data_IF_031657741316
#
_entry.id   IF_031657741316
#
_cell.length_a   1.000
_cell.length_b   1.000
_cell.length_c   1.000
_cell.angle_alpha   90.00
_cell.angle_beta   90.00
_cell.angle_gamma   90.00
#
_symmetry.space_group_name_H-M   'P 1'
#
loop_
_entity.id
_entity.type
_entity.pdbx_description
1 polymer ?
#
# COMPACT_ATOMS: atom_id res chain seq x y z
N UNK A 1 14.20 -37.55 -2.74
CA UNK A 1 13.57 -36.72 -1.65
C UNK A 1 12.87 -34.83 -1.92
N UNK A 2 11.54 -35.46 -2.18
CA UNK A 2 10.95 -34.32 -2.24
C UNK A 2 10.60 -33.49 -1.24
N UNK A 3 11.15 -32.17 -1.05
CA UNK A 3 10.86 -31.49 -0.17
C UNK A 3 9.28 -30.84 -0.42
N UNK A 4 8.12 -31.74 0.26
CA UNK A 4 7.04 -30.47 -0.07
C UNK A 4 7.19 -29.09 0.40
N UNK A 5 6.30 -28.40 -0.20
CA UNK A 5 5.95 -27.22 -0.36
C UNK A 5 5.94 -26.55 1.71
N UNK A 6 6.90 -26.02 1.66
CA UNK A 6 6.54 -25.33 3.23
C UNK A 6 6.09 -24.84 3.67
N UNK A 7 5.39 -25.13 4.73
CA UNK A 7 3.93 -24.98 5.48
C UNK A 7 3.94 -23.39 5.68
N UNK A 8 3.72 -22.02 5.00
CA UNK A 8 3.62 -20.90 5.42
C UNK A 8 3.17 -20.93 7.06
N UNK A 9 3.92 -20.12 7.80
CA UNK A 9 3.50 -19.96 9.35
C UNK A 9 2.02 -19.48 8.85
N UNK A 10 1.69 -20.64 10.33
CA UNK A 10 -0.14 -20.19 10.28
C UNK A 10 -0.89 -19.35 10.72
N UNK A 11 -1.97 -19.62 9.84
CA UNK A 11 -3.04 -18.30 10.42
C UNK A 11 -3.33 -17.99 11.81
N UNK A 12 -2.22 -18.74 12.74
CA UNK A 12 -2.74 -18.49 14.45
C UNK A 12 -2.05 -17.22 14.90
N UNK A 13 -1.13 -16.44 13.57
CA UNK A 13 0.19 -14.94 14.08
C UNK A 13 -1.04 -14.38 13.02
N UNK A 14 -1.49 -14.22 12.50
CA UNK A 14 -3.12 -13.16 12.39
C UNK A 14 -2.34 -11.33 11.31
N UNK A 15 -2.85 -10.70 12.23
CA UNK A 15 -2.89 -9.09 11.90
C UNK A 15 -1.44 -8.99 12.48
N UNK A 16 -1.38 -9.34 13.71
CA UNK A 16 0.46 -9.14 14.30
C UNK A 16 1.15 -9.62 13.08
N UNK A 17 1.54 -10.09 12.75
CA UNK A 17 2.27 -10.55 11.13
C UNK A 17 2.25 -9.76 10.42
N UNK A 18 1.38 -9.12 10.35
CA UNK A 18 1.18 -8.13 9.20
C UNK A 18 2.47 -6.63 9.48
N UNK A 19 1.92 -6.32 11.01
CA UNK A 19 2.61 -5.55 11.39
C UNK A 19 4.22 -5.52 11.76
N UNK A 20 4.65 -6.63 12.05
CA UNK A 20 5.85 -7.25 11.93
C UNK A 20 6.77 -7.14 10.45
N UNK A 21 5.96 -7.85 9.58
CA UNK A 21 6.44 -7.75 8.49
C UNK A 21 6.50 -6.41 7.14
N UNK A 22 5.62 -5.58 7.29
CA UNK A 22 5.67 -4.17 7.34
C UNK A 22 6.12 -3.25 8.11
N UNK A 23 7.05 -3.82 9.53
CA UNK A 23 7.94 -2.70 10.38
C UNK A 23 9.68 -3.31 9.48
N UNK A 24 9.66 -4.57 9.17
CA UNK A 24 10.71 -4.86 8.72
C UNK A 24 10.98 -4.45 6.97
N UNK A 25 9.97 -4.33 6.38
CA UNK A 25 9.47 -3.78 5.22
C UNK A 25 10.19 -2.24 5.30
N UNK A 26 9.88 -1.53 6.03
CA UNK A 26 9.59 -0.70 6.71
C UNK A 26 11.27 0.06 6.95
N UNK A 27 12.12 -0.72 7.17
CA UNK A 27 13.31 -0.16 7.97
C UNK A 27 13.97 -0.88 6.53
N UNK A 28 13.64 -1.64 5.94
CA UNK A 28 14.60 -1.95 4.58
C UNK A 28 14.58 -0.94 3.57
N UNK A 29 13.43 -0.39 3.26
CA UNK A 29 12.93 0.70 2.68
C UNK A 29 13.67 2.02 2.96
N UNK A 30 13.62 2.73 4.29
CA UNK A 30 14.48 3.50 4.93
C UNK A 30 15.78 3.48 4.81
N UNK A 31 16.44 2.55 4.81
CA UNK A 31 17.89 2.08 4.28
C UNK A 31 18.56 1.90 3.03
N UNK A 32 17.69 1.51 2.12
CA UNK A 32 17.87 2.05 0.69
C UNK A 32 17.41 3.43 0.62
N UNK A 33 16.92 4.57 0.48
CA UNK A 33 16.14 5.74 0.83
C UNK A 33 17.40 6.43 1.36
N UNK A 34 17.65 5.93 2.77
CA UNK A 34 19.18 6.81 3.27
C UNK A 34 19.86 6.65 2.25
N UNK A 35 20.35 5.69 1.89
CA UNK A 35 21.79 5.51 0.63
C UNK A 35 21.94 6.53 -0.32
N UNK A 36 20.38 6.81 -1.04
CA UNK A 36 20.64 7.19 -1.93
C UNK A 36 20.43 8.82 -1.95
N UNK A 37 21.27 9.12 -2.29
CA UNK A 37 22.03 10.56 -2.30
C UNK A 37 21.45 11.42 -3.15
N UNK A 38 20.55 10.84 -3.92
CA UNK A 38 19.17 12.16 -4.98
C UNK A 38 17.99 12.82 -4.09
N UNK A 39 18.09 11.73 -3.05
CA UNK A 39 17.08 12.01 -1.96
C UNK A 39 17.35 13.01 -1.15
N UNK A 40 16.82 14.05 -0.57
CA UNK A 40 17.26 14.79 0.17
C UNK A 40 16.54 14.76 1.48
N UNK A 41 15.06 14.02 1.64
CA UNK A 41 14.53 13.47 2.86
C UNK A 41 13.08 12.76 2.60
N UNK A 42 13.26 12.27 3.86
CA UNK A 42 11.83 11.49 3.75
C UNK A 42 11.30 11.76 5.21
N UNK A 43 9.92 11.21 4.89
CA UNK A 43 9.17 11.11 6.58
C UNK A 43 7.70 10.26 6.29
N UNK A 44 7.52 9.61 7.47
CA UNK A 44 6.56 8.94 7.37
C UNK A 44 5.31 9.76 7.54
N UNK A 45 4.49 9.29 6.81
CA UNK A 45 2.63 10.02 6.77
C UNK A 45 1.75 9.17 7.06
N UNK A 46 0.45 9.39 6.84
CA UNK A 46 -0.32 8.29 6.78
C UNK A 46 -0.52 8.21 8.51
N UNK A 47 -1.24 6.77 8.87
CA UNK A 47 -0.88 6.50 10.27
C UNK A 47 0.52 6.05 10.82
N UNK A 48 1.01 5.94 10.17
CA UNK A 48 2.53 5.95 10.39
C UNK A 48 3.19 7.36 11.18
N UNK A 49 3.06 8.38 10.47
CA UNK A 49 3.19 9.50 10.45
C UNK A 49 2.71 10.40 11.82
N UNK A 50 1.23 9.80 12.48
CA UNK A 50 0.81 10.56 13.06
C UNK A 50 1.13 8.92 14.45
N UNK A 51 1.26 8.23 14.55
CA UNK A 51 1.77 7.39 15.52
C UNK A 51 0.22 6.57 15.87
N UNK A 52 0.03 6.22 14.66
CA UNK A 52 -2.25 6.01 14.88
C UNK A 52 -2.08 4.41 14.16
N UNK A 53 -0.62 3.92 13.83
CA UNK A 53 -0.55 2.94 13.42
C UNK A 53 -1.63 1.37 13.79
N UNK A 54 -1.70 0.53 13.33
CA UNK A 54 -2.47 -0.74 13.63
C UNK A 54 -1.76 -1.85 13.00
N UNK A 55 -2.45 -2.98 12.81
CA UNK A 55 -1.77 -4.31 12.81
C UNK A 55 -1.87 -4.27 10.73
N UNK A 56 -3.17 -3.24 10.36
CA UNK A 56 -3.57 -3.46 9.26
C UNK A 56 -2.91 -2.30 8.39
N UNK A 57 -2.36 -1.60 8.95
CA UNK A 57 -1.81 -0.47 8.55
C UNK A 57 -0.56 -0.71 7.29
N UNK A 58 -0.62 0.09 6.52
CA UNK A 58 -0.14 0.45 5.39
C UNK A 58 1.09 1.28 5.21
N UNK A 59 2.80 1.34 4.36
CA UNK A 59 3.81 1.81 4.51
C UNK A 59 2.85 3.29 3.83
N UNK A 60 2.89 5.02 3.92
CA UNK A 60 2.86 5.63 3.36
C UNK A 60 4.58 6.44 3.94
N UNK A 61 5.43 6.94 2.59
CA UNK A 61 6.37 7.58 2.59
C UNK A 61 6.52 8.90 1.72
N UNK A 62 6.43 10.18 2.49
CA UNK A 62 6.61 11.13 1.75
C UNK A 62 8.26 11.49 1.35
N UNK A 63 8.46 11.78 0.48
CA UNK A 63 9.82 11.80 -0.13
C UNK A 63 10.35 13.20 -0.79
N UNK A 64 11.30 13.75 -0.73
CA UNK A 64 11.57 14.84 -1.12
C UNK A 64 12.98 14.92 -1.74
N UNK A 65 12.67 15.31 -3.10
CA UNK A 65 14.44 14.85 -3.84
C UNK A 65 14.23 15.84 -5.02
N UNK A 66 15.04 15.96 -5.79
CA UNK A 66 15.58 16.95 -6.95
C UNK A 66 14.14 16.97 -7.85
N UNK A 67 13.79 17.80 -8.96
CA UNK A 67 12.64 17.87 -10.25
C UNK A 67 13.45 17.29 -10.54
N UNK A 68 15.08 17.10 -11.02
CA UNK A 68 15.62 16.01 -12.27
C UNK A 68 15.21 15.20 -11.47
N UNK A 69 15.62 14.28 -10.86
CA UNK A 69 15.50 13.04 -10.15
C UNK A 69 14.23 12.92 -9.94
N UNK A 70 12.42 13.51 -9.93
CA UNK A 70 11.41 12.99 -9.90
C UNK A 70 11.38 12.81 -11.48
N UNK A 71 11.61 13.56 -12.49
CA UNK A 71 11.72 13.55 -13.89
C UNK A 71 12.09 12.28 -14.07
N UNK A 72 13.09 11.82 -13.44
CA UNK A 72 13.72 10.53 -14.47
C UNK A 72 13.32 8.99 -13.43
N UNK A 73 12.48 9.55 -12.24
CA UNK A 73 11.65 8.45 -11.48
C UNK A 73 10.80 8.48 -12.35
N UNK A 74 10.23 9.42 -12.56
CA UNK A 74 8.82 8.98 -12.91
C UNK A 74 8.73 8.26 -14.91
N UNK A 75 9.92 8.30 -15.14
CA UNK A 75 10.31 7.63 -16.58
C UNK A 75 10.22 5.99 -16.46
N UNK A 76 10.99 5.55 -15.08
CA UNK A 76 11.52 4.89 -14.87
C UNK A 76 11.85 4.30 -13.42
N UNK A 77 10.86 3.88 -12.35
CA UNK A 77 11.13 4.15 -11.16
C UNK A 77 11.71 2.84 -10.76
N UNK A 78 11.50 1.77 -11.87
CA UNK A 78 12.33 0.53 -10.95
C UNK A 78 13.67 0.62 -11.23
N UNK A 79 14.16 1.52 -11.65
CA UNK A 79 15.53 2.03 -11.98
C UNK A 79 16.46 2.20 -10.39
N UNK A 80 15.28 2.70 -9.36
CA UNK A 80 15.28 3.25 -7.96
C UNK A 80 15.17 1.93 -7.00
N UNK A 81 16.65 1.30 -6.63
CA UNK A 81 16.63 -0.15 -5.54
C UNK A 81 14.99 -0.13 -4.91
N UNK A 82 14.86 0.91 -3.82
CA UNK A 82 13.77 1.31 -2.84
C UNK A 82 12.46 1.12 -3.77
N UNK A 83 12.42 1.57 -5.18
CA UNK A 83 10.93 1.31 -5.92
C UNK A 83 10.72 0.18 -6.73
N UNK A 84 11.76 -1.11 -6.64
CA UNK A 84 11.78 -2.00 -6.70
C UNK A 84 10.65 -3.19 -6.00
N UNK A 85 9.75 -3.09 -6.54
CA UNK A 85 8.40 -4.12 -6.03
C UNK A 85 8.12 -5.34 -6.91
N UNK A 86 7.21 -6.57 -6.11
CA UNK A 86 6.46 -6.95 -7.08
C UNK A 86 5.19 -6.84 -7.94
N UNK A 87 4.38 -5.89 -7.76
CA UNK A 87 3.65 -5.09 -8.43
C UNK A 87 3.48 -3.54 -7.90
N UNK A 88 3.30 -2.66 -9.26
CA UNK A 88 4.24 -1.34 -9.46
C UNK A 88 2.61 -0.84 -9.84
N UNK A 89 1.97 0.02 -9.22
CA UNK A 89 0.43 0.97 -9.24
C UNK A 89 1.29 2.85 -9.50
N UNK A 90 1.06 2.95 -10.91
CA UNK A 90 1.24 4.40 -11.04
C UNK A 90 -0.20 5.26 -10.61
N UNK A 91 0.23 5.77 -9.36
CA UNK A 91 -0.53 6.76 -9.18
C UNK A 91 -0.52 8.43 -9.00
N UNK A 92 0.72 8.64 -10.26
CA UNK A 92 0.76 10.29 -10.66
C UNK A 92 -0.76 10.79 -10.80
N UNK A 93 -1.49 10.67 -10.81
CA UNK A 93 -3.11 11.07 -10.57
C UNK A 93 -3.37 11.88 -9.16
N UNK A 94 -2.83 11.21 -8.80
CA UNK A 94 -3.27 11.48 -7.50
C UNK A 94 -1.83 12.28 -6.56
N UNK A 95 -1.42 12.70 -7.55
CA UNK A 95 -0.40 13.61 -7.00
C UNK A 95 -0.36 15.09 -7.74
N UNK A 96 -0.61 16.32 -6.33
CA UNK A 96 0.23 18.00 -7.38
C UNK A 96 1.09 17.89 -8.68
N UNK A 97 0.75 18.84 -8.72
CA UNK A 97 1.23 18.58 -10.07
C UNK A 97 3.06 19.39 -9.79
N UNK A 98 4.25 18.78 -10.80
CA UNK A 98 5.34 18.39 -10.42
C UNK A 98 5.95 17.07 -9.29
N UNK A 99 4.93 16.59 -8.59
CA UNK A 99 5.20 15.43 -7.70
C UNK A 99 5.21 13.95 -8.76
N UNK A 100 4.97 12.85 -7.80
CA UNK A 100 4.52 11.50 -8.66
C UNK A 100 4.30 10.87 -7.44
N UNK A 101 3.49 9.85 -7.56
CA UNK A 101 3.15 8.80 -6.56
C UNK A 101 3.15 7.43 -7.06
N UNK A 102 3.97 6.63 -6.44
CA UNK A 102 3.91 5.32 -6.66
C UNK A 102 3.24 3.95 -5.89
N UNK A 103 2.20 3.04 -5.90
CA UNK A 103 1.85 2.36 -5.29
C UNK A 103 2.78 0.87 -5.41
N UNK A 104 3.30 0.75 -4.83
CA UNK A 104 4.42 -0.82 -4.42
C UNK A 104 4.03 -1.88 -3.62
N UNK A 105 3.62 -2.90 -3.93
CA UNK A 105 3.38 -4.04 -3.15
C UNK A 105 4.30 -5.09 -2.99
N UNK A 106 5.05 -5.29 -2.36
CA UNK A 106 5.68 -6.67 -1.81
C UNK A 106 5.42 -7.73 -1.16
N UNK A 107 5.98 -8.67 -1.77
CA UNK A 107 5.91 -10.02 -1.05
C UNK A 107 6.60 -10.49 -0.09
N UNK A 108 6.14 -10.73 1.45
CA UNK A 108 7.05 -10.62 2.53
C UNK A 108 6.51 -12.62 2.77
N UNK A 109 7.02 -13.03 3.19
CA UNK A 109 6.81 -14.86 3.55
C UNK A 109 5.60 -15.09 3.17
N UNK A 110 5.31 -14.88 1.95
CA UNK A 110 4.29 -15.32 1.06
C UNK A 110 3.27 -14.30 1.51
N UNK A 111 3.09 -12.91 1.97
CA UNK A 111 2.13 -12.15 2.40
C UNK A 111 2.31 -10.56 1.61
N UNK A 112 1.12 -9.99 1.00
CA UNK A 112 1.36 -9.13 -0.10
C UNK A 112 1.75 -8.11 1.34
N UNK A 113 2.54 -6.79 0.77
CA UNK A 113 2.34 -5.72 1.87
C UNK A 113 2.48 -4.41 0.49
N UNK A 114 1.85 -3.20 0.98
CA UNK A 114 1.97 -2.01 0.54
C UNK A 114 2.47 -1.16 0.94
N UNK A 115 2.93 -0.70 -0.04
CA UNK A 115 4.03 0.91 0.25
C UNK A 115 3.58 1.72 -0.46
N UNK A 116 3.22 3.26 -0.16
CA UNK A 116 2.70 4.37 -1.06
C UNK A 116 3.65 5.33 -0.97
N UNK A 117 4.40 5.47 -2.41
CA UNK A 117 5.52 5.98 -2.26
C UNK A 117 5.87 7.84 -2.92
N UNK A 118 5.12 8.83 -1.75
CA UNK A 118 4.89 10.30 -2.70
C UNK A 118 6.31 10.61 -2.60
N UNK A 119 6.48 11.14 -3.64
CA UNK A 119 8.11 12.01 -4.20
C UNK A 119 7.53 13.10 -4.89
N UNK A 120 7.89 14.43 -3.88
CA UNK A 120 7.98 15.73 -4.13
C UNK A 120 9.49 16.23 -4.26
N UNK A 121 9.07 17.86 -5.09
CA UNK A 121 10.59 18.75 -5.60
C UNK A 121 10.90 19.17 -3.89
N UNK A 122 11.65 19.10 -3.28
CA UNK A 122 12.58 19.78 -2.06
C UNK A 122 12.51 20.98 -2.22
N UNK A 123 12.78 21.53 -3.34
CA UNK A 123 13.21 22.96 -3.27
C UNK A 123 11.66 23.84 -2.84
N UNK A 124 10.86 23.13 -2.94
CA UNK A 124 9.43 24.08 -2.57
C UNK A 124 8.43 23.46 -1.95
N UNK A 125 8.61 22.20 -1.78
CA UNK A 125 7.38 21.73 -0.96
C UNK A 125 7.98 21.49 0.37
N UNK A 126 6.76 21.68 1.03
CA UNK A 126 6.88 21.59 2.48
C UNK A 126 6.47 20.19 3.53
N UNK A 127 7.19 20.01 4.43
CA UNK A 127 6.56 19.06 5.35
C UNK A 127 5.18 18.48 5.54
N UNK A 128 3.84 18.34 5.46
CA UNK A 128 2.84 17.81 6.04
C UNK A 128 3.18 17.82 7.52
N UNK A 129 2.33 18.52 7.96
CA UNK A 129 1.56 18.89 9.76
C UNK A 129 1.88 17.82 10.73
N UNK A 130 1.29 16.49 10.27
CA UNK A 130 1.36 15.61 10.54
C UNK A 130 2.40 14.54 10.20
N UNK A 131 3.54 14.66 9.47
CA UNK A 131 4.37 14.15 9.28
C UNK A 131 5.27 13.57 10.27
N UNK A 132 6.29 12.23 10.19
CA UNK A 132 7.14 12.30 11.15
C UNK A 132 8.60 12.14 10.32
N UNK A 133 9.31 12.96 10.09
CA UNK A 133 10.35 13.58 9.91
C UNK A 133 11.55 12.23 10.15
N UNK A 134 12.31 11.36 9.02
CA UNK A 134 12.86 10.23 9.33
C UNK A 134 14.73 10.91 9.24
N UNK A 135 14.70 11.39 8.30
CA UNK A 135 15.75 12.01 8.13
C UNK A 135 15.28 13.24 6.88
N UNK A 136 16.47 14.14 7.03
CA UNK A 136 16.40 15.69 6.05
C UNK A 136 17.93 16.03 5.90
N UNK A 137 18.75 16.05 4.68
CA UNK A 137 19.66 16.53 4.36
C UNK A 137 19.64 17.75 4.04
N UNK A 138 18.42 18.25 3.45
CA UNK A 138 18.04 20.05 3.49
C UNK A 138 17.27 20.29 3.52
N UNK A 139 17.21 21.42 4.98
CA UNK A 139 16.14 21.37 5.81
C UNK A 139 15.27 21.79 5.11
N UNK A 140 13.70 21.35 4.91
CA UNK A 140 12.57 21.59 4.30
C UNK A 140 11.81 22.99 5.00
N UNK A 141 10.89 23.80 4.74
CA UNK A 141 9.53 24.30 5.98
C UNK A 141 8.82 23.37 5.96
N UNK A 142 8.59 23.41 7.29
CA UNK A 142 7.26 22.48 8.62
C UNK A 142 6.00 23.43 7.44
N UNK A 143 5.03 22.50 6.93
CA UNK A 143 3.92 22.80 6.74
C UNK A 143 2.89 23.18 7.55
N UNK A 144 1.46 23.61 6.70
CA UNK A 144 0.56 23.67 8.16
C UNK A 144 -0.23 22.50 7.82
N UNK A 145 -0.92 22.22 6.47
CA UNK A 145 -2.02 21.09 5.79
C UNK A 145 -1.55 19.65 6.28
N UNK A 146 -2.06 18.95 7.00
CA UNK A 146 -1.90 17.18 7.32
C UNK A 146 -1.50 16.71 5.57
N UNK A 147 -0.94 15.50 5.95
CA UNK A 147 -0.57 15.38 4.32
C UNK A 147 -2.50 15.09 3.88
N UNK A 148 -3.38 14.96 4.41
CA UNK A 148 -4.31 14.10 3.25
C UNK A 148 -4.94 15.72 2.56
N UNK A 149 -5.18 16.88 3.48
CA UNK A 149 -5.43 18.16 3.25
C UNK A 149 -4.23 18.16 1.60
N UNK A 150 -2.57 18.54 2.29
CA UNK A 150 -1.86 18.33 1.20
C UNK A 150 -2.08 17.76 -0.17
N UNK A 151 -2.22 16.33 -0.03
CA UNK A 151 -3.06 15.67 -0.98
C UNK A 151 -4.22 16.26 -1.70
N UNK A 152 -5.06 16.74 -1.05
CA UNK A 152 -6.14 16.96 -1.30
C UNK A 152 -6.05 18.45 -2.47
N UNK A 153 -5.22 19.40 -1.93
CA UNK A 153 -4.71 20.52 -2.09
C UNK A 153 -4.49 20.93 -3.51
N UNK A 154 -4.66 21.68 -4.78
CA UNK A 154 -3.70 22.08 -5.81
C UNK A 154 -4.36 20.85 -7.53
N UNK A 155 -3.82 21.27 -8.09
CA UNK A 155 -3.79 20.55 -9.81
C UNK A 155 -3.52 19.20 -9.66
N UNK A 156 -4.27 18.17 -9.82
CA UNK A 156 -3.72 17.35 -10.20
C UNK A 156 -3.53 16.73 -11.72
N UNK A 157 -2.51 15.99 -11.31
CA UNK A 157 -1.85 15.83 -12.69
C UNK A 157 -3.19 14.19 -13.57
N UNK A 158 -2.77 14.58 -15.04
CA UNK A 158 -4.01 13.86 -15.87
C UNK A 158 -3.91 12.35 -15.72
N UNK A 159 -5.17 11.77 -15.43
CA UNK A 159 -4.83 10.50 -15.42
C UNK A 159 -4.63 9.44 -16.85
N UNK A 160 -3.23 9.10 -16.72
CA UNK A 160 -2.60 8.11 -17.64
C UNK A 160 -3.37 6.87 -18.33
N UNK A 161 -3.97 6.98 -19.51
CA UNK A 161 -4.72 5.45 -19.92
C UNK A 161 -3.63 4.40 -19.58
N UNK A 162 -4.08 3.43 -19.27
CA UNK A 162 -3.87 2.05 -19.16
C UNK A 162 -3.90 0.77 -19.56
N UNK A 163 -3.60 -0.17 -19.65
CA UNK A 163 -4.27 -1.08 -20.81
C UNK A 163 -4.85 -2.10 -20.02
N UNK A 164 -5.32 -2.85 -20.57
CA UNK A 164 -6.28 -3.79 -19.10
C UNK A 164 -5.83 -4.84 -18.31
N UNK A 165 -4.76 -5.08 -18.56
CA UNK A 165 -3.68 -6.05 -18.25
C UNK A 165 -2.90 -4.69 -16.44
N UNK A 166 -2.92 -3.99 -16.96
CA UNK A 166 -2.51 -2.89 -15.98
C UNK A 166 -3.49 -2.54 -15.21
N UNK A 167 -4.95 -2.60 -15.30
CA UNK A 167 -5.68 -2.30 -14.76
C UNK A 167 -6.03 -3.83 -13.68
N UNK A 168 -6.07 -4.74 -14.25
CA UNK A 168 -6.05 -6.22 -13.46
C UNK A 168 -4.76 -6.11 -13.03
N UNK A 169 -3.55 -5.86 -12.73
CA UNK A 169 -2.81 -6.01 -11.83
C UNK A 169 -2.72 -5.03 -10.51
N UNK A 170 -3.39 -3.45 -11.01
CA UNK A 170 -3.63 -2.81 -9.94
C UNK A 170 -4.93 -3.45 -9.32
N UNK A 171 -6.08 -3.38 -9.94
CA UNK A 171 -7.04 -4.01 -8.79
C UNK A 171 -6.47 -5.21 -8.48
N UNK A 172 -6.02 -6.34 -8.66
CA UNK A 172 -4.89 -7.53 -7.76
C UNK A 172 -4.60 -7.07 -6.75
N UNK A 173 -3.54 -5.91 -6.81
CA UNK A 173 -3.37 -5.02 -5.66
C UNK A 173 -4.47 -4.38 -4.82
N UNK A 174 -5.24 -4.03 -5.28
CA UNK A 174 -5.82 -3.43 -4.20
C UNK A 174 -7.02 -4.14 -3.08
N UNK A 175 -6.84 -5.43 -3.40
CA UNK A 175 -7.37 -6.71 -2.84
C UNK A 175 -7.37 -6.68 -1.15
N UNK A 176 -5.32 -6.79 -1.04
CA UNK A 176 -5.28 -6.71 0.27
C UNK A 176 -5.86 -5.53 0.82
N UNK A 177 -5.79 -4.12 0.62
CA UNK A 177 -6.55 -2.99 0.88
C UNK A 177 -8.00 -3.17 1.02
N UNK A 178 -8.38 -3.64 0.47
CA UNK A 178 -9.95 -3.91 0.56
C UNK A 178 -10.30 -4.95 1.63
N UNK A 179 -9.32 -5.51 1.61
CA UNK A 179 -9.39 -7.08 3.21
C UNK A 179 -8.74 -6.32 4.37
N UNK A 180 -8.02 -5.01 3.99
CA UNK A 180 -7.78 -4.27 5.51
C UNK A 180 -9.35 -3.68 6.16
N UNK A 181 -9.78 -3.58 5.33
CA UNK A 181 -11.03 -2.58 5.67
C UNK A 181 -12.21 -3.37 5.96
N UNK A 182 -11.82 -4.56 4.98
CA UNK A 182 -12.97 -5.88 6.24
C UNK A 182 -12.19 -6.41 7.56
N UNK A 183 -11.29 -6.11 7.58
CA UNK A 183 -10.01 -6.84 9.06
C UNK A 183 -10.28 -5.03 10.22
N UNK A 184 -10.94 -4.46 9.47
CA UNK A 184 -10.90 -3.16 10.36
C UNK A 184 -12.58 -3.12 10.55
N UNK A 185 -13.40 -3.92 10.01
CA UNK A 185 -15.12 -3.30 10.00
C UNK A 185 -15.55 -2.38 9.60
N UNK A 186 -14.44 -1.47 8.41
CA UNK A 186 -14.79 -0.55 8.45
C UNK A 186 -15.56 -0.60 7.09
N UNK A 187 -16.81 0.34 7.17
CA UNK A 187 -17.57 0.94 6.19
C UNK A 187 -17.26 1.11 4.79
N UNK A 188 -15.79 1.54 4.07
CA UNK A 188 -15.40 1.19 3.09
C UNK A 188 -14.91 0.14 2.54
N UNK A 189 -15.07 -1.10 3.32
CA UNK A 189 -14.64 -2.17 2.88
C UNK A 189 -15.84 -2.44 1.54
N UNK A 190 -17.13 -2.26 1.43
CA UNK A 190 -18.37 -2.41 0.39
C UNK A 190 -17.60 -1.17 -0.24
N UNK A 191 -17.26 -0.37 -0.47
CA UNK A 191 -16.79 0.80 -1.19
C UNK A 191 -15.47 0.06 -2.01
N UNK A 192 -15.07 -0.47 -2.01
CA UNK A 192 -13.34 -0.76 -2.60
C UNK A 192 -14.07 -2.23 -3.16
N UNK A 193 -14.76 -3.08 -2.57
CA UNK A 193 -15.54 -4.19 -3.25
C UNK A 193 -16.44 -3.98 -4.80
N UNK A 194 -17.21 -2.83 -4.29
CA UNK A 194 -18.07 -2.09 -5.93
C UNK A 194 -16.92 -1.88 -6.38
N UNK A 195 -15.77 -0.35 -6.47
CA UNK A 195 -14.81 -0.48 -7.02
C UNK A 195 -13.86 -1.26 -7.91
N UNK A 196 -13.46 -2.83 -7.45
CA UNK A 196 -12.41 -3.94 -7.54
C UNK A 196 -13.89 -4.60 -8.98
N UNK A 197 -14.95 -4.60 -8.94
CA UNK A 197 -15.93 -5.12 -10.01
C UNK A 197 -17.34 -5.76 -9.74
N UNK A 198 -17.58 -5.92 -8.14
CA UNK A 198 -18.90 -5.93 -7.61
C UNK A 198 -20.07 -4.80 -7.83
N UNK A 199 -20.34 -4.06 -9.44
CA UNK A 199 -20.82 -2.79 -8.80
C UNK A 199 -22.07 -3.34 -7.74
N UNK A 200 -22.93 -3.96 -7.64
CA UNK A 200 -23.84 -4.26 -6.60
C UNK A 200 -23.77 -4.77 -5.51
N UNK A 201 -22.75 -5.14 -5.15
CA UNK A 201 -22.31 -5.07 -3.98
C UNK A 201 -22.59 -4.17 -2.59
N UNK A 202 -23.87 -5.04 -1.53
CA UNK A 202 -24.16 -4.51 -0.72
C UNK A 202 -24.17 -4.78 0.84
N UNK A 203 -23.39 -6.25 0.47
CA UNK A 203 -23.63 -6.49 2.30
C UNK A 203 -22.78 -6.24 3.28
N UNK A 204 -23.14 -5.78 4.24
CA UNK A 204 -22.36 -5.07 5.36
C UNK A 204 -21.38 -6.48 6.07
N UNK A 205 -21.75 -7.62 5.85
CA UNK A 205 -21.65 -8.90 6.79
C UNK A 205 -19.96 -9.44 6.45
N UNK A 206 -19.16 -9.18 6.96
CA UNK A 206 -17.46 -9.13 6.92
C UNK A 206 -17.23 -10.64 6.28
N UNK A 207 -17.99 -11.89 6.39
CA UNK A 207 -17.46 -13.23 5.93
C UNK A 207 -17.97 -13.63 4.42
N UNK A 208 -19.40 -12.92 3.99
CA UNK A 208 -19.50 -11.81 2.92
C UNK A 208 -18.94 -11.29 1.93
N UNK A 209 -17.95 -10.54 2.70
CA UNK A 209 -17.29 -9.58 1.98
C UNK A 209 -15.27 -10.08 1.82
N UNK A 210 -15.34 -11.06 2.49
CA UNK A 210 -14.16 -11.85 2.08
C UNK A 210 -14.59 -12.71 1.24
N UNK A 211 -15.84 -13.14 0.95
CA UNK A 211 -16.36 -14.27 0.15
C UNK A 211 -15.97 -13.49 -1.52
N UNK A 212 -16.52 -12.39 -1.30
CA UNK A 212 -16.78 -11.54 -2.75
C UNK A 212 -14.89 -11.19 -2.67
N UNK A 213 -14.31 -10.53 -2.24
CA UNK A 213 -12.82 -10.69 -2.77
C UNK A 213 -12.09 -11.70 -2.96
N UNK A 214 -12.76 -13.06 -2.43
CA UNK A 214 -12.02 -13.84 -3.25
C UNK A 214 -12.29 -14.25 -4.54
N UNK A 215 -13.31 -14.14 -5.09
CA UNK A 215 -13.79 -14.07 -6.02
C UNK A 215 -13.23 -13.30 -6.99
N UNK A 216 -13.18 -11.99 -6.50
CA UNK A 216 -12.26 -10.80 -7.54
C UNK A 216 -11.09 -11.13 -7.58
N UNK A 217 -10.27 -11.94 -7.08
CA UNK A 217 -8.77 -12.37 -6.63
C UNK A 217 -8.93 -13.08 -7.73
N UNK A 218 -9.85 -14.30 -7.93
CA UNK A 218 -9.53 -15.65 -8.62
C UNK A 218 -9.59 -15.02 -10.04
N UNK A 219 -10.61 -14.10 -10.58
CA UNK A 219 -11.33 -13.37 -11.82
C UNK A 219 -9.89 -12.41 -12.02
N UNK A 220 -9.48 -11.93 -11.32
CA UNK A 220 -7.73 -11.17 -11.80
C UNK A 220 -6.62 -12.08 -11.54
N UNK A 221 -6.65 -13.07 -11.53
CA UNK A 221 -5.41 -14.30 -11.83
C UNK A 221 -5.42 -14.25 -12.86
N UNK A 222 -4.25 -14.34 -12.96
CA UNK A 222 -3.05 -14.52 -14.33
C UNK A 222 -1.99 -15.58 -14.21
N UNK A 223 -1.31 -16.65 -15.02
CA UNK A 223 -0.36 -16.96 -15.04
C UNK A 223 0.61 -16.17 -14.55
N UNK A 224 0.35 -14.86 -15.11
CA UNK A 224 1.66 -13.88 -15.00
C UNK A 224 1.88 -13.02 -13.58
N UNK A 225 0.64 -13.67 -12.67
CA UNK A 225 0.15 -13.29 -11.50
C UNK A 225 0.12 -13.80 -10.66
N UNK A 226 0.85 -15.53 -10.77
CA UNK A 226 0.35 -16.41 -10.08
C UNK A 226 0.74 -16.22 -8.74
N UNK A 227 1.93 -16.08 -8.02
CA UNK A 227 2.90 -15.73 -7.43
C UNK A 227 2.38 -14.57 -6.42
N UNK A 228 1.34 -13.39 -6.82
CA UNK A 228 0.60 -12.37 -6.36
C UNK A 228 -0.72 -12.82 -5.54
N UNK A 229 -1.25 -13.38 -6.82
CA UNK A 229 -2.54 -14.01 -6.37
C UNK A 229 -2.31 -15.30 -4.92
N UNK A 230 -1.42 -15.97 -4.94
CA UNK A 230 -1.22 -16.82 -3.89
C UNK A 230 -0.88 -16.07 -2.74
N UNK A 231 -0.61 -15.03 -2.57
CA UNK A 231 0.26 -14.05 -1.66
C UNK A 231 -1.17 -13.31 -1.22
N UNK A 232 -2.23 -12.98 -2.20
CA UNK A 232 -3.84 -12.34 -1.64
C UNK A 232 -4.29 -13.56 -1.34
N UNK A 233 -4.76 -14.57 -1.25
CA UNK A 233 -5.02 -15.28 -0.96
C UNK A 233 -4.87 -16.27 0.44
N UNK A 234 -3.47 -16.23 0.73
CA UNK A 234 -2.81 -15.89 2.30
C UNK A 234 -3.53 -15.01 2.52
N UNK A 235 -3.57 -13.79 2.42
CA UNK A 235 -3.63 -12.87 3.44
C UNK A 235 -4.88 -12.52 3.39
N UNK A 236 -6.13 -12.94 2.60
CA UNK A 236 -7.53 -13.25 2.70
C UNK A 236 -8.01 -14.69 3.47
N UNK A 237 -6.84 -15.49 4.06
CA UNK A 237 -7.43 -16.26 4.86
C UNK A 237 -6.61 -15.63 6.49
N UNK A 238 -5.74 -14.37 6.73
CA UNK A 238 -5.75 -13.72 7.82
C UNK A 238 -6.88 -13.21 7.94
N UNK A 239 -7.55 -12.44 6.97
CA UNK A 239 -8.46 -11.58 7.30
C UNK A 239 -10.39 -11.99 7.84
N UNK A 240 -10.30 -13.36 6.92
CA UNK A 240 -11.18 -14.32 7.40
C UNK A 240 -10.38 -14.57 8.72
N UNK A 241 -9.81 -15.29 9.41
CA UNK A 241 -9.62 -15.37 10.92
C UNK A 241 -9.76 -14.67 12.06
N UNK A 242 -9.58 -13.74 11.77
CA UNK A 242 -9.58 -11.92 12.49
C UNK A 242 -11.21 -11.90 12.66
N UNK A 243 -12.14 -12.01 11.56
CA UNK A 243 -13.58 -11.62 11.73
C UNK A 243 -14.50 -12.57 12.27
N UNK A 244 -13.69 -13.82 12.00
CA UNK A 244 -14.36 -15.24 12.72
C UNK A 244 -14.12 -15.26 14.16
N UNK A 245 -13.09 -14.47 14.42
CA UNK A 245 -12.41 -14.80 16.46
C UNK A 245 -13.35 -13.60 17.17
N UNK A 246 -13.43 -12.37 16.27
CA UNK A 246 -14.02 -11.77 17.18
C UNK A 246 -15.87 -11.49 16.96
N UNK A 247 -16.22 -12.47 15.98
CA UNK A 247 -18.01 -12.57 15.97
C UNK A 247 -18.13 -13.79 17.12
N UNK A 248 -17.05 -14.60 17.19
CA UNK A 248 -17.55 -16.05 18.88
C UNK A 248 -17.73 -14.79 20.10
N UNK A 249 -16.87 -13.74 20.33
CA UNK A 249 -17.15 -13.07 21.40
C UNK A 249 -18.81 -12.78 21.82
N UNK A 250 -19.51 -12.37 20.96
CA UNK A 250 -20.50 -11.79 20.99
C UNK A 250 -21.84 -12.35 21.20
N UNK A 251 -21.61 -14.40 21.54
CA UNK A 251 -22.91 -14.80 21.63
C UNK A 251 -22.78 -15.61 23.10
N UNK A 252 -22.15 -14.79 24.38
CA UNK A 252 -22.56 -15.24 25.50
C UNK A 252 -23.53 -14.12 25.96
#
# INVERSE_FOLDING_TARGET
MHEGPARFPGVRDGPPLLAELRDRLLGQLLGLLEADVAIDGVALVGSLGRGEEDNWSDIDLFILASDQFIRQFMNEPAASPWARADLLSDGRHNSPAGATSLGTAHIRSGLPLWADLHVHPSDRTPWPADSRIVFERRPARAGTLSFGEFNASGPRQPATVKTADEVRRIHLGYVPIAGKYVGRRSPRAGEMIRFLGQRDFTSQDPAAQVLALRGIAKDLSSPLLTQFGDAVASYLDIVEAAVKVEGGDSAV
#
